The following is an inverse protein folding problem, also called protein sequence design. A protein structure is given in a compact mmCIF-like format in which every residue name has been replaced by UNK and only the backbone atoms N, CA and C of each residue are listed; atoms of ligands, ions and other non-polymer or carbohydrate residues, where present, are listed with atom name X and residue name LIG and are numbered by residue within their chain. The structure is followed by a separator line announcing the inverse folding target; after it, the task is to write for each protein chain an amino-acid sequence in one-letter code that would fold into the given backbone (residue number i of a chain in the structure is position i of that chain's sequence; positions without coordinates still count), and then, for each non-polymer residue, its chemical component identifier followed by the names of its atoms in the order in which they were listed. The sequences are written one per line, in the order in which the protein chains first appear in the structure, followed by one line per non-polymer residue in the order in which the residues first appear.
data_IF_701607584494
#
_entry.id   IF_701607584494
#
_cell.length_a   1.000
_cell.length_b   1.000
_cell.length_c   1.000
_cell.angle_alpha   90.00
_cell.angle_beta   90.00
_cell.angle_gamma   90.00
#
_symmetry.space_group_name_H-M   'P 1'
#
loop_
_entity.id
_entity.type
_entity.pdbx_description
1 polymer ?
#
# COMPACT_ATOMS: atom_id res chain seq x y z
N UNK A 1 8.53 17.20 -16.98
CA UNK A 1 9.19 16.72 -18.46
C UNK A 1 10.77 16.76 -18.12
N UNK A 2 11.63 15.46 -18.01
CA UNK A 2 13.09 16.12 -17.99
C UNK A 2 13.00 15.97 -19.18
N UNK A 3 13.54 17.33 -19.72
CA UNK A 3 14.60 17.16 -21.39
C UNK A 3 13.94 17.10 -22.10
N UNK A 4 12.27 17.43 -22.21
CA UNK A 4 11.54 17.38 -23.23
C UNK A 4 10.59 15.74 -23.26
N UNK A 5 11.28 15.39 -22.48
CA UNK A 5 10.30 13.86 -21.77
C UNK A 5 9.74 13.79 -21.06
N UNK A 6 8.62 12.82 -20.51
CA UNK A 6 7.66 12.34 -19.86
C UNK A 6 8.06 11.67 -18.81
N UNK A 7 8.00 11.95 -16.99
CA UNK A 7 8.58 11.31 -16.52
C UNK A 7 7.93 10.22 -15.41
N UNK A 8 7.51 8.92 -15.44
CA UNK A 8 6.84 8.67 -15.02
C UNK A 8 7.87 7.99 -13.79
N UNK A 9 6.90 8.47 -12.63
CA UNK A 9 8.10 7.97 -11.00
C UNK A 9 7.20 6.41 -10.58
N UNK A 10 7.87 5.15 -10.71
CA UNK A 10 6.74 3.85 -10.33
C UNK A 10 6.86 4.07 -8.98
N UNK A 11 7.62 4.88 -7.88
CA UNK A 11 7.39 4.48 -6.70
C UNK A 11 7.22 6.10 -5.74
N UNK A 12 6.32 6.54 -5.26
CA UNK A 12 6.11 7.33 -4.07
C UNK A 12 5.38 6.66 -2.79
N UNK A 13 4.60 7.34 -2.21
CA UNK A 13 3.63 7.25 -0.95
C UNK A 13 2.69 8.29 -0.81
N UNK A 14 1.59 7.71 -0.57
CA UNK A 14 0.52 8.57 -0.05
C UNK A 14 1.14 9.69 0.73
N UNK A 15 0.39 11.07 0.56
CA UNK A 15 0.57 12.20 1.77
C UNK A 15 -0.48 12.55 1.95
N UNK A 16 -0.64 13.33 2.92
CA UNK A 16 -1.67 13.64 3.91
C UNK A 16 -1.46 14.22 4.98
N UNK A 17 -2.63 15.47 5.82
CA UNK A 17 -2.76 15.59 6.95
C UNK A 17 -1.85 14.74 7.84
N UNK A 18 -1.63 15.39 9.41
CA UNK A 18 -1.04 14.72 10.17
C UNK A 18 -2.21 13.97 11.15
N UNK A 19 -3.28 14.38 10.68
CA UNK A 19 -4.51 13.16 11.28
C UNK A 19 -4.40 11.97 10.87
N UNK A 20 -3.93 12.10 9.46
CA UNK A 20 -3.99 10.57 8.53
C UNK A 20 -3.95 9.41 9.82
N UNK A 21 -2.15 10.08 10.26
CA UNK A 21 -1.59 9.15 11.65
C UNK A 21 -2.25 9.23 12.84
N UNK A 22 -2.94 10.19 12.97
CA UNK A 22 -3.80 10.24 14.04
C UNK A 22 -5.19 8.91 14.51
N UNK A 23 -5.62 8.80 13.41
CA UNK A 23 -6.45 7.98 12.68
C UNK A 23 -6.06 6.34 13.49
N UNK A 24 -5.01 5.80 13.21
CA UNK A 24 -4.62 4.73 13.42
C UNK A 24 -4.44 4.57 14.55
N UNK A 25 -3.36 5.99 15.59
CA UNK A 25 -3.39 5.74 16.89
C UNK A 25 -4.56 5.62 17.81
N UNK A 26 -5.79 6.02 17.36
CA UNK A 26 -7.04 6.28 18.36
C UNK A 26 -7.45 4.77 18.06
N UNK A 27 -7.24 3.94 16.91
CA UNK A 27 -7.78 2.85 16.63
C UNK A 27 -6.75 1.64 17.61
N UNK A 28 -5.72 2.02 18.04
CA UNK A 28 -4.58 1.50 18.70
C UNK A 28 -5.07 1.22 20.39
N UNK A 29 -5.54 2.78 20.57
CA UNK A 29 -6.22 3.36 22.21
C UNK A 29 -7.56 2.56 22.48
N UNK A 30 -7.99 2.66 21.26
CA UNK A 30 -9.73 2.43 21.58
C UNK A 30 -10.15 0.60 21.38
N UNK A 31 -8.90 -0.09 20.94
CA UNK A 31 -8.83 -1.47 20.20
C UNK A 31 -9.76 -1.63 19.50
N UNK A 32 -10.57 -0.58 18.80
CA UNK A 32 -11.32 -0.94 17.86
C UNK A 32 -11.25 0.42 16.79
N UNK A 33 -11.92 0.21 15.26
CA UNK A 33 -11.43 0.86 14.15
C UNK A 33 -12.91 1.00 13.16
N UNK A 34 -13.48 1.96 13.24
CA UNK A 34 -14.43 2.42 12.40
C UNK A 34 -14.26 2.29 10.93
N UNK A 35 -15.42 1.90 10.28
CA UNK A 35 -15.08 1.95 8.27
C UNK A 35 -14.54 3.35 8.59
N UNK A 36 -13.87 3.73 7.40
CA UNK A 36 -12.94 5.23 6.37
C UNK A 36 -13.98 5.96 6.72
N UNK A 37 -13.15 7.00 7.25
CA UNK A 37 -14.59 8.07 6.73
C UNK A 37 -14.74 8.73 5.30
N UNK A 38 -13.21 8.31 4.63
CA UNK A 38 -13.47 8.54 3.22
C UNK A 38 -13.94 7.74 2.33
N UNK A 39 -14.86 6.21 3.23
CA UNK A 39 -15.44 5.37 1.98
C UNK A 39 -17.03 5.62 1.59
N UNK A 40 -17.66 6.74 2.55
CA UNK A 40 -18.79 6.50 2.94
C UNK A 40 -19.46 7.81 1.85
N UNK A 41 -20.11 7.51 0.81
CA UNK A 41 -19.53 8.44 -0.51
C UNK A 41 -21.04 9.58 -0.42
N UNK A 42 -21.51 9.91 0.52
CA UNK A 42 -22.01 11.21 0.56
C UNK A 42 -21.32 12.33 1.00
N UNK A 43 -20.48 12.22 1.45
CA UNK A 43 -19.34 13.50 2.07
C UNK A 43 -19.70 13.68 3.72
N UNK A 44 -21.34 13.47 3.67
CA UNK A 44 -21.96 13.99 4.80
C UNK A 44 -22.18 12.91 6.19
N UNK A 45 -21.86 11.25 5.99
CA UNK A 45 -22.27 10.74 6.83
C UNK A 45 -21.03 9.61 7.05
N UNK A 46 -19.93 9.88 6.70
CA UNK A 46 -18.98 8.88 8.33
C UNK A 46 -19.05 9.78 9.53
N UNK A 47 -18.28 10.06 10.60
CA UNK A 47 -18.10 10.98 11.64
C UNK A 47 -17.19 11.81 10.86
N UNK A 48 -17.62 12.89 9.68
CA UNK A 48 -17.01 13.70 9.75
C UNK A 48 -16.01 13.98 10.41
N UNK A 49 -14.84 14.10 10.87
CA UNK A 49 -13.80 14.98 11.58
C UNK A 49 -14.66 16.56 11.65
N UNK A 50 -15.80 17.21 12.27
CA UNK A 50 -15.88 18.03 13.11
C UNK A 50 -14.94 19.10 12.09
N UNK A 51 -15.29 19.70 10.80
CA UNK A 51 -14.70 20.41 10.26
C UNK A 51 -12.65 20.57 10.68
N UNK A 52 -12.31 18.87 11.27
CA UNK A 52 -11.04 19.13 11.65
C UNK A 52 -10.34 18.31 10.71
N UNK A 53 -8.90 18.27 10.93
CA UNK A 53 -7.71 17.80 10.85
C UNK A 53 -7.54 16.42 9.39
N UNK A 54 -8.96 15.68 8.98
CA UNK A 54 -9.07 15.22 7.91
C UNK A 54 -10.11 15.72 6.72
N UNK A 55 -10.57 16.89 6.55
CA UNK A 55 -11.23 17.52 5.59
C UNK A 55 -10.41 17.88 4.26
N UNK A 56 -11.18 17.40 3.45
CA UNK A 56 -10.97 17.75 1.90
C UNK A 56 -9.94 18.73 1.59
N UNK A 57 -10.01 20.23 2.58
CA UNK A 57 -8.97 21.28 2.37
C UNK A 57 -7.79 20.66 3.07
N UNK A 58 -7.68 19.90 3.94
CA UNK A 58 -6.32 19.53 4.58
C UNK A 58 -5.63 18.02 3.96
N UNK A 59 -6.24 17.67 2.90
CA UNK A 59 -5.89 16.77 2.17
C UNK A 59 -5.57 17.14 0.84
N UNK A 60 -5.81 18.26 0.47
CA UNK A 60 -5.62 18.88 -0.72
C UNK A 60 -4.55 19.86 -0.25
N UNK A 61 -4.38 20.67 0.88
CA UNK A 61 -3.05 21.16 0.63
C UNK A 61 -1.80 20.60 1.07
N UNK A 62 -1.87 18.80 2.04
CA UNK A 62 -1.27 17.94 1.80
C UNK A 62 -0.66 17.42 0.08
N UNK A 63 -1.28 17.42 -0.11
CA UNK A 63 -1.55 16.82 -1.51
C UNK A 63 -0.76 17.58 -2.69
N UNK A 64 -1.14 18.84 -2.64
CA UNK A 64 -0.60 20.40 -3.26
C UNK A 64 1.11 20.55 -3.05
N UNK A 65 1.46 20.34 -1.74
CA UNK A 65 2.98 20.12 -1.21
C UNK A 65 3.65 19.00 -2.41
N UNK A 66 2.85 17.74 -2.07
CA UNK A 66 3.88 16.78 -2.86
C UNK A 66 3.60 16.84 -4.45
N UNK A 67 2.51 17.19 -5.14
CA UNK A 67 2.52 17.66 -6.47
C UNK A 67 3.64 19.19 -6.85
N UNK A 68 3.75 20.00 -6.03
CA UNK A 68 4.50 20.86 -5.98
C UNK A 68 5.94 20.33 -6.05
N UNK A 69 6.54 19.71 -5.08
CA UNK A 69 7.92 18.60 -5.27
C UNK A 69 8.18 17.87 -6.31
N UNK A 70 6.99 17.20 -6.94
CA UNK A 70 6.81 16.61 -8.16
C UNK A 70 7.61 17.48 -9.27
N UNK A 71 6.61 18.45 -9.55
CA UNK A 71 6.93 19.95 -10.86
C UNK A 71 8.49 19.87 -10.41
N UNK A 72 8.79 20.60 -9.01
CA UNK A 72 10.03 20.76 -8.52
C UNK A 72 11.52 20.06 -9.23
N UNK A 73 11.14 18.94 -9.31
CA UNK A 73 11.88 17.46 -9.87
C UNK A 73 11.40 17.11 -11.37
N UNK A 74 10.80 17.78 -12.27
CA UNK A 74 10.31 17.77 -13.07
C UNK A 74 9.92 15.95 -13.42
N UNK A 75 8.56 15.62 -12.52
CA UNK A 75 7.96 14.53 -12.83
C UNK A 75 6.49 14.69 -12.96
N UNK A 76 6.14 14.03 -14.14
CA UNK A 76 4.82 14.65 -14.25
C UNK A 76 3.87 13.67 -13.97
N UNK A 77 4.12 11.78 -13.81
CA UNK A 77 3.13 11.09 -12.69
C UNK A 77 4.05 10.27 -12.34
N UNK A 78 3.33 9.98 -10.92
CA UNK A 78 3.69 9.25 -10.01
C UNK A 78 2.65 8.39 -9.44
N UNK A 79 3.50 6.77 -9.52
CA UNK A 79 2.59 5.72 -9.17
C UNK A 79 3.03 5.79 -7.12
N UNK A 80 1.70 6.09 -6.57
CA UNK A 80 1.53 6.10 -5.21
C UNK A 80 1.03 4.96 -4.66
N UNK A 81 1.47 4.60 -3.03
CA UNK A 81 1.06 3.33 -2.69
C UNK A 81 1.16 3.47 -0.88
N UNK A 82 0.84 2.72 0.16
CA UNK A 82 1.29 2.99 1.32
C UNK A 82 2.33 3.15 1.92
N UNK A 83 2.72 4.07 2.87
CA UNK A 83 3.87 3.75 3.21
C UNK A 83 4.42 2.65 3.91
N UNK A 84 5.46 2.61 3.61
CA UNK A 84 5.98 0.52 4.36
C UNK A 84 5.95 0.29 5.23
N UNK A 85 6.57 1.32 6.26
CA UNK A 85 6.97 0.87 7.60
C UNK A 85 5.53 1.27 8.77
N UNK A 86 4.47 1.91 7.75
CA UNK A 86 2.74 2.28 7.89
C UNK A 86 2.13 1.20 7.28
N UNK A 87 2.22 0.04 6.50
CA UNK A 87 1.31 -1.16 6.01
C UNK A 87 1.20 -1.70 7.85
N UNK A 88 2.51 -2.14 8.64
CA UNK A 88 1.70 -2.53 9.95
C UNK A 88 1.33 -4.05 10.06
N UNK A 89 1.69 -4.73 9.50
CA UNK A 89 1.58 -6.25 9.14
C UNK A 89 1.29 -7.31 10.07
N UNK A 90 2.07 -6.38 11.21
CA UNK A 90 1.93 -6.90 12.61
C UNK A 90 1.04 -6.81 13.49
N UNK A 91 0.12 -5.43 13.44
CA UNK A 91 -0.56 -5.18 14.17
C UNK A 91 -2.23 -6.24 14.05
N UNK A 92 -2.64 -6.34 15.52
CA UNK A 92 -3.55 -6.96 15.83
C UNK A 92 -5.01 -7.28 14.74
N UNK A 93 -5.02 -8.38 13.98
CA UNK A 93 -5.92 -8.63 13.13
C UNK A 93 -7.24 -8.02 12.82
N UNK A 94 -8.30 -7.84 13.92
CA UNK A 94 -8.84 -7.04 13.62
C UNK A 94 -9.11 -5.45 13.74
N UNK A 95 -7.73 -5.19 13.61
CA UNK A 95 -7.67 -4.10 13.40
C UNK A 95 -7.37 -3.74 11.30
N UNK A 96 -6.59 -4.91 10.98
CA UNK A 96 -5.40 -4.45 10.14
C UNK A 96 -6.67 -4.11 8.90
N UNK A 97 -7.50 -5.10 8.56
CA UNK A 97 -8.57 -4.91 7.53
C UNK A 97 -8.98 -3.39 7.47
N UNK A 98 -9.16 -2.57 8.42
CA UNK A 98 -9.98 -1.12 8.06
C UNK A 98 -8.53 -0.27 8.68
N UNK A 99 -7.38 -0.58 8.76
CA UNK A 99 -6.45 0.38 8.43
C UNK A 99 -6.07 -0.04 7.12
N UNK A 100 -6.25 -1.05 6.36
CA UNK A 100 -5.82 -1.31 4.99
C UNK A 100 -7.32 -0.21 3.95
N UNK A 101 -8.34 -0.15 4.55
CA UNK A 101 -8.89 0.40 3.63
C UNK A 101 -9.40 1.66 4.06
N UNK A 102 -8.73 2.65 4.96
CA UNK A 102 -8.26 3.92 5.42
C UNK A 102 -7.01 4.57 4.62
N UNK A 103 -6.07 3.56 4.64
CA UNK A 103 -5.24 3.90 4.09
C UNK A 103 -5.24 3.69 2.32
N UNK A 104 -6.37 3.29 1.46
CA UNK A 104 -6.28 2.99 0.31
C UNK A 104 -7.07 4.26 -0.21
N UNK A 105 -8.49 4.50 1.30
CA UNK A 105 -8.78 5.82 0.81
C UNK A 105 -8.87 7.02 1.06
N UNK A 106 -7.43 6.95 1.77
CA UNK A 106 -6.64 8.41 1.17
C UNK A 106 -5.69 8.59 0.65
N UNK A 107 -5.22 7.16 -0.07
CA UNK A 107 -4.31 7.00 -1.50
C UNK A 107 -5.23 7.61 -2.69
N UNK A 108 -6.82 7.10 -2.56
CA UNK A 108 -7.83 7.14 -3.82
C UNK A 108 -7.89 8.57 -3.53
N UNK A 109 -8.31 9.36 -2.30
CA UNK A 109 -8.87 10.82 -2.17
C UNK A 109 -7.60 10.98 -2.58
N UNK A 110 -5.89 11.19 -2.60
CA UNK A 110 -4.87 11.77 -3.18
C UNK A 110 -5.00 11.84 -4.68
N UNK A 111 -5.44 11.01 -5.60
CA UNK A 111 -5.76 10.39 -7.15
C UNK A 111 -6.74 11.34 -7.54
N UNK A 112 -7.94 11.46 -6.85
CA UNK A 112 -8.74 12.70 -7.00
C UNK A 112 -8.34 13.74 -7.31
N UNK A 113 -7.69 14.75 -6.05
CA UNK A 113 -7.45 15.78 -5.82
C UNK A 113 -6.54 16.45 -7.40
N UNK A 114 -5.53 15.23 -7.60
CA UNK A 114 -4.75 15.63 -9.02
C UNK A 114 -4.77 14.28 -9.55
N UNK A 115 -5.53 13.77 -10.43
CA UNK A 115 -5.92 13.11 -11.40
C UNK A 115 -5.06 12.54 -12.82
N UNK A 116 -4.23 14.06 -13.02
CA UNK A 116 -3.42 14.13 -14.13
C UNK A 116 -1.87 13.57 -13.30
N UNK A 117 -1.81 14.09 -12.02
CA UNK A 117 -0.71 13.72 -11.34
C UNK A 117 -0.18 12.34 -10.81
N UNK A 118 -0.84 11.70 -10.09
CA UNK A 118 -0.88 10.65 -9.10
C UNK A 118 -1.54 9.06 -10.11
N UNK A 119 -0.60 7.85 -9.85
CA UNK A 119 -1.49 6.85 -9.49
C UNK A 119 -1.69 5.78 -8.30
N UNK A 120 -2.76 5.10 -8.30
CA UNK A 120 -2.75 4.51 -7.14
C UNK A 120 -2.71 2.80 -7.28
N UNK A 121 -1.95 2.34 -6.02
CA UNK A 121 -1.57 1.11 -5.97
C UNK A 121 -2.10 0.73 -4.75
N UNK A 122 -2.25 -0.64 -4.19
CA UNK A 122 -3.77 -1.26 -3.42
C UNK A 122 -2.36 -1.38 -2.25
N UNK A 123 -2.71 -1.22 -1.14
CA UNK A 123 -2.47 -1.60 0.25
C UNK A 123 -3.55 -3.05 0.54
N UNK A 124 -2.60 -4.43 0.46
CA UNK A 124 -3.39 -5.53 1.36
C UNK A 124 -3.22 -5.62 2.61
N UNK A 125 -4.69 -6.56 3.22
CA UNK A 125 -4.46 -6.64 4.52
C UNK A 125 -3.68 -8.16 4.61
N UNK A 126 -2.44 -8.69 4.13
CA UNK A 126 -1.79 -9.45 4.39
C UNK A 126 -1.58 -10.11 5.34
N UNK A 127 -1.98 -11.29 6.31
CA UNK A 127 -1.54 -12.33 6.62
C UNK A 127 -0.80 -13.35 6.46
N UNK A 128 0.61 -13.23 7.25
CA UNK A 128 1.29 -14.03 7.45
C UNK A 128 1.06 -15.44 7.91
N UNK A 129 0.22 -15.80 8.90
CA UNK A 129 -0.01 -17.01 9.30
C UNK A 129 -1.62 -17.48 8.94
N UNK A 130 -1.81 -17.04 7.57
CA UNK A 130 -3.14 -17.26 6.50
C UNK A 130 -2.60 -18.22 6.22
N UNK A 131 -3.91 -19.38 5.80
CA UNK A 131 -3.61 -21.10 4.56
C UNK A 131 -3.40 -20.45 3.36
N UNK A 132 -3.53 -18.74 3.15
CA UNK A 132 -3.27 -18.23 1.97
C UNK A 132 -4.26 -16.65 1.72
N UNK A 133 -3.97 -15.95 0.53
CA UNK A 133 -4.02 -14.27 0.78
C UNK A 133 -5.93 -14.42 0.00
N UNK A 134 -6.57 -15.23 0.46
CA UNK A 134 -7.85 -15.23 -0.16
C UNK A 134 -8.65 -13.97 0.53
N UNK A 135 -8.17 -13.59 1.95
CA UNK A 135 -8.76 -12.43 2.77
C UNK A 135 -8.21 -10.90 1.84
N UNK A 136 -7.42 -11.34 1.05
CA UNK A 136 -6.95 -9.87 0.51
C UNK A 136 -7.88 -9.63 -0.92
N UNK A 137 -8.36 -10.41 -1.29
CA UNK A 137 -9.15 -10.44 -2.37
C UNK A 137 -10.17 -9.49 -2.29
N UNK A 138 -11.27 -9.14 -1.38
CA UNK A 138 -12.02 -8.52 -1.67
C UNK A 138 -11.41 -6.35 -1.57
N UNK A 139 -10.84 -6.47 -0.88
CA UNK A 139 -10.26 -5.07 -0.90
C UNK A 139 -9.28 -4.50 -2.37
N UNK A 140 -8.91 -5.52 -2.54
CA UNK A 140 -7.64 -5.62 -4.19
C UNK A 140 -8.82 -5.40 -5.23
N UNK A 141 -9.55 -6.06 -5.45
CA UNK A 141 -11.25 -6.02 -6.50
C UNK A 141 -11.87 -4.85 -6.16
N UNK A 142 -12.20 -4.23 -5.18
CA UNK A 142 -12.99 -2.85 -4.64
C UNK A 142 -12.28 -1.45 -4.87
N UNK A 143 -10.73 -1.59 -5.03
CA UNK A 143 -9.87 -0.74 -5.31
C UNK A 143 -9.59 -0.79 -6.83
N UNK A 144 -9.48 -2.17 -7.51
CA UNK A 144 -9.29 -2.22 -8.97
C UNK A 144 -10.21 -1.60 -9.54
N UNK A 145 -11.97 -1.82 -9.15
CA UNK A 145 -12.81 -1.15 -9.76
C UNK A 145 -12.97 0.64 -9.49
N UNK A 146 -11.82 0.99 -8.36
CA UNK A 146 -12.33 2.28 -8.36
C UNK A 146 -11.09 3.26 -9.53
N UNK A 147 -10.82 2.62 -10.21
CA UNK A 147 -9.15 2.86 -10.96
C UNK A 147 -7.98 2.75 -10.22
N UNK A 148 -7.65 2.02 -9.45
CA UNK A 148 -6.18 0.97 -9.02
C UNK A 148 -5.50 0.67 -10.28
N UNK A 149 -4.16 0.69 -10.02
CA UNK A 149 -3.66 0.71 -11.11
C UNK A 149 -2.75 -0.57 -10.82
N UNK A 150 -2.84 -0.83 -9.46
CA UNK A 150 -1.60 -2.08 -9.05
C UNK A 150 -2.02 -2.23 -7.61
N UNK A 151 -1.01 -3.40 -7.24
CA UNK A 151 -1.03 -3.47 -5.65
C UNK A 151 0.13 -3.60 -5.47
N UNK A 152 0.39 -3.49 -3.65
CA UNK A 152 1.30 -4.15 -3.12
C UNK A 152 1.23 -5.09 -2.33
N UNK A 153 2.49 -5.89 -2.45
CA UNK A 153 2.50 -7.13 -2.03
C UNK A 153 4.17 -7.17 -1.13
N UNK A 154 3.87 -7.16 0.39
CA UNK A 154 5.42 -7.55 1.54
C UNK A 154 5.58 -9.00 1.12
N UNK A 155 6.92 -9.33 0.70
CA UNK A 155 7.72 -10.74 1.17
C UNK A 155 6.84 -11.47 2.25
N UNK A 156 7.30 -10.25 3.28
CA UNK A 156 7.13 -10.74 4.61
C UNK A 156 6.34 -9.25 5.86
N UNK A 157 5.46 -9.65 5.64
CA UNK A 157 4.52 -8.62 6.15
C UNK A 157 4.32 -8.22 7.27
N UNK A 158 4.89 -9.00 7.71
CA UNK A 158 4.69 -8.94 9.47
C UNK A 158 5.97 -8.78 10.22
N UNK A 159 7.09 -8.69 9.09
CA UNK A 159 8.33 -9.08 9.68
C UNK A 159 9.04 -9.82 10.29
N UNK A 160 8.43 -11.00 10.73
CA UNK A 160 8.96 -12.40 10.96
C UNK A 160 9.99 -13.30 10.09
N UNK A 161 9.42 -12.85 9.00
CA UNK A 161 9.87 -13.97 7.76
C UNK A 161 9.04 -15.67 8.23
N UNK A 162 7.52 -15.60 8.27
CA UNK A 162 6.74 -16.52 8.89
C UNK A 162 6.16 -17.12 7.08
N UNK A 163 6.04 -15.84 6.12
CA UNK A 163 5.02 -15.89 5.31
C UNK A 163 5.86 -17.02 4.20
N UNK A 164 5.82 -17.64 3.39
CA UNK A 164 6.04 -18.64 2.20
C UNK A 164 6.53 -17.82 1.57
N UNK A 165 7.26 -18.60 0.17
CA UNK A 165 8.23 -17.88 -0.79
C UNK A 165 7.60 -17.23 -1.58
N UNK A 166 8.15 -16.18 -2.33
CA UNK A 166 6.49 -15.70 -3.28
C UNK A 166 6.10 -17.07 -4.68
N UNK A 167 6.50 -17.93 -4.58
CA UNK A 167 6.31 -18.80 -5.73
C UNK A 167 5.30 -19.73 -5.07
N UNK A 168 5.03 -19.74 -4.00
CA UNK A 168 4.19 -21.01 -3.13
C UNK A 168 2.62 -20.47 -3.34
N UNK A 169 1.40 -21.29 -2.71
CA UNK A 169 0.35 -21.76 -3.34
C UNK A 169 -0.81 -20.32 -1.86
N UNK A 170 0.12 -20.01 -0.99
CA UNK A 170 0.11 -18.80 -0.24
C UNK A 170 -0.45 -17.57 -1.51
N UNK A 171 0.38 -17.41 -2.10
CA UNK A 171 0.14 -15.95 -2.89
C UNK A 171 -1.14 -15.99 -4.38
N UNK A 172 -1.05 -17.36 -4.50
CA UNK A 172 -2.12 -17.41 -5.87
C UNK A 172 -3.41 -16.70 -6.22
N UNK A 173 -3.77 -16.46 -5.05
CA UNK A 173 -5.62 -15.91 -4.78
C UNK A 173 -5.34 -14.08 -5.23
N UNK A 174 -4.01 -14.15 -4.89
CA UNK A 174 -3.94 -12.01 -5.41
C UNK A 174 -3.52 -12.54 -6.79
N UNK A 175 -2.62 -13.02 -7.57
CA UNK A 175 -2.09 -13.38 -8.72
C UNK A 175 -2.80 -13.78 -9.70
N UNK A 176 -4.24 -14.60 -9.24
CA UNK A 176 -5.02 -14.41 -10.01
C UNK A 176 -5.90 -13.16 -10.30
N UNK A 177 -6.12 -12.56 -9.52
CA UNK A 177 -6.85 -11.20 -9.61
C UNK A 177 -5.60 -10.22 -10.23
N UNK A 178 -4.52 -10.37 -10.01
CA UNK A 178 -3.74 -9.53 -10.49
C UNK A 178 -4.01 -10.01 -12.48
N UNK A 179 -3.97 -11.11 -12.75
CA UNK A 179 -4.10 -11.62 -14.08
C UNK A 179 -4.91 -11.13 -14.46
N UNK A 180 -6.26 -11.47 -13.93
CA UNK A 180 -7.95 -10.94 -14.60
C UNK A 180 -7.98 -9.97 -14.73
N UNK A 181 -7.57 -8.98 -14.16
CA UNK A 181 -7.59 -6.76 -14.03
C UNK A 181 -6.19 -6.83 -14.88
N UNK A 182 -5.37 -7.62 -15.13
CA UNK A 182 -3.77 -7.03 -15.75
C UNK A 182 -3.39 -5.72 -15.16
N UNK A 183 -3.11 -6.37 -14.03
CA UNK A 183 -2.39 -5.43 -13.22
C UNK A 183 -0.77 -5.55 -12.59
N UNK A 184 0.11 -4.86 -12.23
CA UNK A 184 1.48 -5.42 -11.69
C UNK A 184 1.23 -5.64 -10.37
N UNK A 185 2.15 -5.62 -9.28
CA UNK A 185 2.02 -5.47 -8.21
C UNK A 185 3.98 -5.13 -8.08
N UNK A 186 3.97 -3.94 -6.98
CA UNK A 186 5.25 -3.98 -6.34
C UNK A 186 5.21 -4.29 -4.93
N UNK A 187 6.87 -5.42 -5.42
CA UNK A 187 7.35 -6.10 -4.31
C UNK A 187 8.02 -4.60 -3.19
N UNK A 188 7.72 -4.68 -1.99
CA UNK A 188 7.95 -3.94 -1.01
C UNK A 188 7.64 -4.69 0.31
N UNK A 189 9.19 -4.46 1.05
CA UNK A 189 9.05 -5.25 2.49
C UNK A 189 8.82 -3.65 3.17
N UNK A 190 8.06 -4.30 4.92
CA UNK A 190 7.46 -3.40 5.61
C UNK A 190 7.93 -3.33 6.70
N UNK A 191 8.23 -4.35 7.68
CA UNK A 191 8.62 -4.40 9.06
C UNK A 191 10.06 -5.02 8.82
N UNK A 192 10.72 -4.85 9.97
CA UNK A 192 11.68 -6.59 10.04
C UNK A 192 12.34 -6.34 11.52
N UNK A 193 11.49 -7.95 12.01
CA UNK A 193 11.78 -7.94 13.45
C UNK A 193 12.95 -9.08 13.34
N UNK A 194 13.87 -9.56 12.69
CA UNK A 194 15.05 -10.29 12.55
C UNK A 194 15.87 -9.55 13.86
N UNK A 195 16.53 -10.59 15.09
CA UNK A 195 16.78 -10.56 16.15
C UNK A 195 18.50 -10.13 15.56
N UNK A 196 18.60 -10.77 14.56
CA UNK A 196 20.19 -10.65 14.13
C UNK A 196 20.64 -8.83 14.27
N UNK A 197 19.79 -8.25 13.73
CA UNK A 197 20.03 -6.11 13.12
C UNK A 197 18.56 -5.38 14.23
N UNK A 198 18.24 -6.16 15.25
CA UNK A 198 17.52 -5.68 16.05
C UNK A 198 18.07 -4.11 16.85
N UNK A 199 19.27 -4.47 16.83
CA UNK A 199 20.16 -3.15 17.54
C UNK A 199 20.61 -2.33 16.23
N UNK A 200 20.10 -2.20 15.42
CA UNK A 200 20.54 -1.21 13.78
C UNK A 200 19.35 -0.35 13.87
N UNK A 201 19.61 1.29 14.39
CA UNK A 201 18.76 1.92 14.29
C UNK A 201 18.15 1.87 12.27
N UNK A 202 17.02 1.78 12.18
CA UNK A 202 16.78 2.14 10.93
C UNK A 202 16.56 0.81 9.98
N UNK A 203 16.70 -0.43 10.60
CA UNK A 203 17.00 -1.60 10.43
C UNK A 203 16.00 -2.50 9.18
N UNK A 204 15.02 -1.80 9.75
CA UNK A 204 13.47 -2.12 8.50
C UNK A 204 14.05 -1.92 7.06
N UNK A 205 15.06 -0.42 7.03
CA UNK A 205 15.35 -0.76 5.58
C UNK A 205 16.70 -1.63 5.23
N UNK A 206 17.16 -2.14 5.59
CA UNK A 206 17.43 -3.29 5.67
C UNK A 206 17.02 -4.80 5.06
N UNK A 207 15.91 -4.71 5.92
CA UNK A 207 14.78 -5.84 6.07
C UNK A 207 14.32 -5.60 4.45
N UNK A 208 13.91 -4.23 4.04
CA UNK A 208 13.72 -4.17 2.51
C UNK A 208 14.42 -4.18 1.33
N UNK A 209 15.91 -4.30 1.54
CA UNK A 209 16.68 -5.07 0.58
C UNK A 209 17.03 -6.50 0.89
N UNK A 210 16.70 -6.73 2.03
CA UNK A 210 17.04 -8.02 1.82
C UNK A 210 15.46 -9.15 1.50
N UNK A 211 14.87 -9.00 2.13
CA UNK A 211 13.31 -9.40 1.04
C UNK A 211 12.98 -8.76 0.06
N UNK A 212 13.37 -8.03 -0.60
CA UNK A 212 13.17 -7.50 -2.22
C UNK A 212 14.22 -8.55 -3.04
N UNK A 213 15.30 -8.43 -2.90
CA UNK A 213 16.56 -9.62 -3.13
C UNK A 213 15.61 -10.97 -3.11
N UNK A 214 15.44 -10.99 -2.00
CA UNK A 214 15.22 -12.56 -1.78
C UNK A 214 13.87 -13.28 -2.94
N UNK A 215 12.36 -12.08 -2.72
CA UNK A 215 11.90 -12.06 -3.57
C UNK A 215 12.45 -12.33 -5.22
N UNK A 216 13.18 -11.18 -5.35
CA UNK A 216 13.29 -11.31 -7.18
C UNK A 216 14.23 -12.73 -7.58
N UNK A 217 14.99 -13.55 -6.34
CA UNK A 217 15.51 -14.59 -6.42
C UNK A 217 14.91 -15.50 -6.81
N UNK A 218 13.77 -16.07 -5.64
CA UNK A 218 12.69 -16.83 -5.00
C UNK A 218 12.07 -16.99 -7.39
N UNK A 219 11.60 -15.75 -7.70
CA UNK A 219 10.80 -15.35 -8.62
C UNK A 219 11.24 -15.74 -9.91
N UNK A 220 12.77 -15.56 -10.08
CA UNK A 220 14.14 -16.14 -10.57
C UNK A 220 13.85 -17.37 -11.05
N UNK A 221 14.42 -18.36 -10.07
CA UNK A 221 14.42 -19.71 -10.00
C UNK A 221 12.89 -20.70 -9.70
N UNK A 222 11.79 -20.03 -10.08
CA UNK A 222 10.35 -20.71 -9.92
C UNK A 222 10.10 -20.65 -11.25
N UNK A 223 9.24 -21.95 -11.32
CA UNK A 223 8.22 -21.79 -12.33
C UNK A 223 7.06 -20.53 -12.08
N UNK A 224 6.85 -19.99 -11.84
CA UNK A 224 5.44 -19.05 -10.99
C UNK A 224 5.18 -18.36 -12.46
N UNK A 225 6.19 -17.49 -13.40
CA UNK A 225 5.47 -17.31 -14.26
C UNK A 225 5.96 -17.95 -15.58
N UNK A 226 5.10 -19.37 -15.18
CA UNK A 226 5.16 -20.39 -16.02
C UNK A 226 3.33 -20.66 -16.05
N UNK A 227 3.23 -20.91 -14.89
CA UNK A 227 1.69 -20.72 -14.35
C UNK A 227 1.02 -19.38 -14.24
N UNK A 228 1.55 -18.79 -14.48
CA UNK A 228 0.82 -17.05 -14.33
C UNK A 228 1.37 -16.34 -15.55
N UNK A 229 1.08 -16.70 -16.61
CA UNK A 229 2.27 -15.91 -17.43
C UNK A 229 1.71 -14.33 -18.15
N UNK A 230 0.91 -13.85 -17.31
CA UNK A 230 0.14 -12.45 -17.66
C UNK A 230 0.67 -12.15 -16.24
N UNK A 231 1.40 -12.65 -15.22
CA UNK A 231 1.58 -12.43 -13.92
C UNK A 231 2.98 -11.09 -14.29
N UNK A 232 3.07 -9.52 -13.56
CA UNK A 232 3.19 -8.36 -13.78
C UNK A 232 4.04 -8.16 -12.14
N UNK A 233 5.03 -8.07 -11.95
CA UNK A 233 6.09 -7.57 -10.92
C UNK A 233 6.92 -6.53 -11.21
#
# INVERSE_FOLDING_TARGET
MFKGTQVLDVHGHVSGPPAVNSWIDMGFASGHVGPSPFRIGDGKSGPRADGGNLSDEAMLAANQRHADFMTDRNIDVQVIGPRPFRMMGWMPRHLLQRWCEFTNDTIHHQTQNFPDRFLSTTMLPQIAEAQDLSNCVPELEFNLKRGFVGTYLSPDPDGRHNSPGMHEPYWYPVYEKMQEYNVPAFIHGTNCLDPRIAHIPGNYQVGFVVETFLAARILAYSDLFEKFPKLRI
#
